data_IF_587263371335
#
_entry.id   IF_587263371335
#
_cell.length_a   1.000
_cell.length_b   1.000
_cell.length_c   1.000
_cell.angle_alpha   90.00
_cell.angle_beta   90.00
_cell.angle_gamma   90.00
#
_symmetry.space_group_name_H-M   'P 1'
#
loop_
_entity.id
_entity.type
_entity.pdbx_description
1 polymer ?
#
# COMPACT_ATOMS: atom_id res chain seq x y z
N UNK A 1 -3.66 2.96 15.10
CA UNK A 1 -3.24 3.83 14.44
C UNK A 1 -2.10 3.75 13.12
N UNK A 2 -2.31 4.39 12.46
CA UNK A 2 -1.42 4.04 11.32
C UNK A 2 -0.61 4.71 10.57
N UNK A 3 0.35 4.70 11.27
CA UNK A 3 1.64 5.57 10.72
C UNK A 3 2.59 4.83 9.96
N UNK A 4 2.65 3.69 10.44
CA UNK A 4 3.42 2.98 9.66
C UNK A 4 2.33 2.50 8.45
N UNK A 5 1.29 2.18 8.52
CA UNK A 5 0.74 2.04 6.74
C UNK A 5 0.65 3.65 6.11
N UNK A 6 0.65 4.64 6.79
CA UNK A 6 1.10 5.87 6.20
C UNK A 6 2.61 6.05 5.77
N UNK A 7 2.90 5.94 6.60
CA UNK A 7 4.96 5.77 5.92
C UNK A 7 5.16 4.66 4.49
N UNK A 8 4.69 3.85 4.72
CA UNK A 8 4.86 2.87 4.09
C UNK A 8 4.30 3.16 2.42
N UNK A 9 3.20 3.53 2.86
CA UNK A 9 2.05 4.15 0.93
C UNK A 9 3.24 5.22 0.70
N UNK A 10 3.57 6.34 1.57
CA UNK A 10 4.43 7.72 0.96
C UNK A 10 5.67 7.45 0.69
N UNK A 11 6.48 6.04 0.85
CA UNK A 11 8.10 5.69 0.73
C UNK A 11 7.64 5.14 -0.73
N UNK A 12 6.33 4.00 -0.95
CA UNK A 12 6.27 3.59 -2.51
C UNK A 12 5.63 4.41 -3.41
N UNK A 13 4.99 5.57 -3.11
CA UNK A 13 5.11 6.78 -3.59
C UNK A 13 6.16 7.85 -3.82
N UNK A 14 6.68 7.94 -3.30
CA UNK A 14 8.21 8.54 -3.71
C UNK A 14 9.05 7.90 -4.79
N UNK A 15 8.71 6.44 -4.65
CA UNK A 15 9.46 5.32 -5.32
C UNK A 15 9.27 5.45 -6.99
N UNK A 16 7.78 6.37 -6.99
CA UNK A 16 7.05 6.38 -8.22
C UNK A 16 6.67 5.04 -8.50
N UNK A 17 6.12 4.12 -7.56
CA UNK A 17 5.38 3.00 -7.59
C UNK A 17 3.61 3.43 -7.25
N UNK A 18 2.84 2.65 -8.21
CA UNK A 18 1.37 2.84 -7.40
C UNK A 18 1.44 1.48 -6.93
N UNK A 19 -0.21 1.52 -5.74
CA UNK A 19 -0.47 0.76 -4.94
C UNK A 19 -2.23 0.43 -5.42
N UNK A 20 -2.39 -0.86 -5.75
CA UNK A 20 -3.72 -0.87 -6.19
C UNK A 20 -4.30 -1.91 -5.10
N UNK A 21 -5.92 -2.22 -5.56
CA UNK A 21 -6.32 -2.96 -4.13
C UNK A 21 -7.41 -3.69 -5.09
N UNK A 22 -7.20 -5.22 -4.99
CA UNK A 22 -7.82 -5.63 -5.95
C UNK A 22 -8.22 -6.88 -4.43
N UNK A 23 -9.91 -6.80 -4.09
CA UNK A 23 -10.18 -7.24 -3.30
C UNK A 23 -9.83 -6.75 -1.99
N UNK A 24 -9.32 -7.97 -0.52
CA UNK A 24 -8.48 -7.83 -0.21
C UNK A 24 -7.00 -7.66 0.07
N UNK A 25 -6.35 -7.63 -1.70
CA UNK A 25 -5.26 -7.89 -1.51
C UNK A 25 -4.64 -6.58 -2.19
N UNK A 26 -3.43 -5.59 -1.88
CA UNK A 26 -3.03 -4.92 -2.39
C UNK A 26 -1.64 -5.26 -3.61
N UNK A 27 -1.71 -4.68 -4.50
CA UNK A 27 -0.62 -4.87 -5.65
C UNK A 27 0.11 -3.44 -5.69
N UNK A 28 1.00 -3.65 -5.49
CA UNK A 28 2.48 -2.71 -5.49
C UNK A 28 2.88 -2.94 -7.61
N UNK A 29 3.14 -1.84 -8.16
CA UNK A 29 3.17 -1.44 -9.54
C UNK A 29 4.21 -0.55 -9.89
N UNK A 30 5.30 -0.52 -10.55
CA UNK A 30 5.77 -2.05 -11.32
C UNK A 30 6.32 -2.63 -9.95
N UNK A 31 6.31 -4.15 -9.45
CA UNK A 31 6.98 -4.64 -8.89
C UNK A 31 8.63 -4.53 -9.15
N UNK A 32 8.91 -4.85 -10.37
CA UNK A 32 10.32 -4.90 -10.20
C UNK A 32 11.56 -3.99 -9.77
N UNK A 33 12.53 -4.98 -9.19
CA UNK A 33 13.21 -4.17 -8.25
C UNK A 33 12.82 -3.93 -6.97
N UNK A 34 11.32 -4.09 -6.48
CA UNK A 34 11.03 -4.18 -5.09
C UNK A 34 11.82 -5.25 -4.33
N UNK A 35 12.28 -4.82 -3.14
CA UNK A 35 13.31 -5.20 -1.93
C UNK A 35 12.13 -6.56 -1.45
N UNK A 36 12.31 -7.84 -1.23
CA UNK A 36 11.88 -8.34 -0.63
C UNK A 36 11.06 -7.84 0.79
N UNK A 37 12.45 -7.02 1.64
CA UNK A 37 11.94 -6.59 2.88
C UNK A 37 10.50 -6.05 2.99
N UNK A 38 10.24 -4.56 1.84
CA UNK A 38 9.13 -4.23 1.37
C UNK A 38 7.97 -4.79 1.53
N UNK A 39 8.14 -6.09 0.55
CA UNK A 39 7.16 -7.12 0.35
C UNK A 39 6.75 -7.65 1.32
N UNK A 40 7.50 -7.88 2.51
CA UNK A 40 7.25 -8.60 3.73
C UNK A 40 6.27 -7.56 4.79
N UNK A 41 7.16 -6.58 4.26
CA UNK A 41 5.90 -5.38 4.88
C UNK A 41 4.75 -4.75 4.74
N UNK A 42 4.64 -4.75 3.32
CA UNK A 42 3.44 -4.80 2.87
C UNK A 42 2.44 -5.77 2.97
N UNK A 43 2.62 -7.24 3.35
CA UNK A 43 1.89 -8.04 3.79
C UNK A 43 1.34 -8.14 5.44
N UNK A 44 2.37 -7.58 5.68
CA UNK A 44 2.26 -7.31 7.19
C UNK A 44 1.67 -6.29 7.40
N UNK A 45 1.63 -5.50 6.84
CA UNK A 45 0.45 -4.23 7.31
C UNK A 45 -0.88 -4.34 6.90
N UNK A 46 -0.83 -5.44 5.91
CA UNK A 46 -2.16 -5.94 4.82
C UNK A 46 -2.62 -7.20 5.88
N UNK A 47 -2.15 -7.89 7.09
CA UNK A 47 -2.80 -8.97 7.68
C UNK A 47 -4.26 -9.24 7.83
N UNK A 48 -4.50 -7.96 8.33
CA UNK A 48 -5.71 -7.64 8.49
C UNK A 48 -6.76 -6.56 7.33
N UNK A 49 -6.46 -6.82 6.50
CA UNK A 49 -6.50 -5.82 5.63
C UNK A 49 -6.87 -4.58 5.58
N UNK A 50 -5.51 -4.26 6.67
CA UNK A 50 -5.98 -2.38 7.02
C UNK A 50 -5.26 -1.92 6.12
N UNK A 51 -4.06 -2.09 5.12
CA UNK A 51 -3.43 -1.14 4.17
C UNK A 51 -4.33 -1.25 3.16
N UNK A 52 -5.43 -2.20 2.83
CA UNK A 52 -5.98 -2.10 1.57
C UNK A 52 -7.26 -1.04 1.37
N UNK A 53 -7.49 -1.39 3.10
CA UNK A 53 -8.64 -0.56 3.51
C UNK A 53 -8.45 0.98 3.41
N UNK A 54 -6.44 1.65 4.07
CA UNK A 54 -6.42 2.45 3.96
C UNK A 54 -6.17 3.22 2.70
N UNK A 55 -6.05 2.65 1.85
CA UNK A 55 -5.53 3.10 -0.32
C UNK A 55 -7.43 3.16 0.04
N UNK A 56 -7.97 2.35 -0.10
CA UNK A 56 -9.42 2.02 -0.73
C UNK A 56 -10.03 3.88 0.23
N UNK A 57 -10.25 3.82 1.51
CA UNK A 57 -10.25 5.56 1.73
C UNK A 57 -9.93 6.85 1.11
N UNK A 58 -8.57 6.75 1.14
CA UNK A 58 -7.71 7.27 0.54
C UNK A 58 -8.15 8.01 -0.79
N UNK A 59 -8.79 6.67 -1.58
CA UNK A 59 -8.55 7.21 -3.02
C UNK A 59 -10.58 7.31 -2.93
N UNK A 60 -11.19 7.07 -2.30
CA UNK A 60 -12.26 7.87 -2.07
C UNK A 60 -12.71 9.38 -2.12
N UNK A 61 -11.35 9.72 -1.03
CA UNK A 61 -11.54 11.08 -0.64
C UNK A 61 -11.10 11.86 -1.94
N UNK A 62 -10.26 10.89 -2.62
CA UNK A 62 -9.29 11.73 -3.63
C UNK A 62 -10.05 12.18 -4.64
N UNK A 63 -11.63 11.09 -5.01
CA UNK A 63 -12.33 11.01 -6.20
C UNK A 63 -13.24 12.04 -5.73
N UNK A 64 -13.48 12.76 -4.74
CA UNK A 64 -14.50 14.04 -4.38
C UNK A 64 -13.92 15.53 -5.56
#
# INVERSE_FOLDING_TARGET
MSNKIFAFVKRMEEQGRTLEVNGNFVVISPAAGLAISDMMEMQNLNKKGELAEYITNSRQESAQ
#
